data_IF_850888088584
#
_entry.id   IF_850888088584
#
_cell.length_a   1.000
_cell.length_b   1.000
_cell.length_c   1.000
_cell.angle_alpha   90.00
_cell.angle_beta   90.00
_cell.angle_gamma   90.00
#
_symmetry.space_group_name_H-M   'P 1'
#
loop_
_entity.id
_entity.type
_entity.pdbx_description
1 polymer ?
#
# COMPACT_ATOMS: atom_id res chain seq x y z
N UNK A 1 -2.49 -15.76 -6.75
CA UNK A 1 -1.66 -15.05 -5.16
C UNK A 1 -0.55 -15.11 -5.37
N UNK A 2 0.31 -15.91 -5.92
CA UNK A 2 2.10 -16.42 -6.30
C UNK A 2 2.23 -15.39 -7.21
N UNK A 3 1.40 -14.92 -8.15
CA UNK A 3 1.62 -14.40 -9.66
C UNK A 3 1.96 -12.97 -8.76
N UNK A 4 1.24 -12.33 -7.81
CA UNK A 4 0.73 -11.12 -7.32
C UNK A 4 2.31 -10.68 -6.33
N UNK A 5 2.82 -12.13 -5.67
CA UNK A 5 3.76 -11.98 -4.83
C UNK A 5 4.98 -11.66 -5.68
N UNK A 6 5.39 -12.35 -6.61
CA UNK A 6 6.23 -12.21 -7.73
C UNK A 6 6.69 -11.35 -8.42
N UNK A 7 5.17 -10.40 -8.87
CA UNK A 7 5.07 -9.18 -9.22
C UNK A 7 5.47 -8.51 -8.27
N UNK A 8 5.57 -8.47 -6.90
CA UNK A 8 5.76 -7.20 -5.89
C UNK A 8 7.54 -7.14 -6.02
N UNK A 9 7.75 -8.57 -5.67
CA UNK A 9 9.08 -8.70 -5.43
C UNK A 9 9.84 -7.85 -7.23
N UNK A 10 9.54 -8.44 -7.96
CA UNK A 10 10.22 -8.26 -9.31
C UNK A 10 10.33 -6.58 -9.55
N UNK A 11 9.54 -5.93 -9.18
CA UNK A 11 8.80 -4.75 -8.86
C UNK A 11 10.04 -3.99 -8.11
N UNK A 12 10.11 -4.41 -7.36
CA UNK A 12 11.23 -4.03 -6.14
C UNK A 12 12.29 -4.11 -6.40
N UNK A 13 13.16 -5.24 -7.52
CA UNK A 13 14.14 -5.28 -8.14
C UNK A 13 14.42 -4.61 -9.43
N UNK A 14 13.53 -4.49 -9.94
CA UNK A 14 13.50 -3.75 -11.22
C UNK A 14 14.00 -2.21 -10.99
N UNK A 15 13.30 -1.90 -9.63
CA UNK A 15 13.27 -0.33 -9.32
C UNK A 15 14.89 -0.07 -8.80
N UNK A 16 14.98 -1.08 -8.24
CA UNK A 16 16.52 -1.51 -7.34
C UNK A 16 17.85 -1.04 -8.60
N UNK A 17 17.08 -1.44 -9.88
CA UNK A 17 18.08 -1.50 -10.89
C UNK A 17 18.28 -0.50 -11.76
N UNK A 18 17.25 0.52 -11.80
CA UNK A 18 16.80 1.57 -12.67
C UNK A 18 17.44 2.59 -11.81
N UNK A 19 17.70 2.84 -10.81
CA UNK A 19 18.31 3.81 -10.67
C UNK A 19 19.51 4.35 -10.37
N UNK A 20 20.13 3.23 -10.03
CA UNK A 20 21.68 3.33 -9.94
C UNK A 20 22.48 4.58 -8.89
N UNK A 21 21.09 5.36 -8.25
CA UNK A 21 21.28 6.32 -7.77
C UNK A 21 20.58 5.85 -6.45
N UNK A 22 21.74 6.17 -5.51
CA UNK A 22 21.24 6.04 -3.86
C UNK A 22 20.49 7.61 -3.39
N UNK A 23 19.31 7.07 -2.66
CA UNK A 23 18.60 8.49 -2.27
C UNK A 23 18.21 8.21 -1.47
N UNK A 24 18.03 9.00 -0.17
CA UNK A 24 17.30 8.73 0.74
C UNK A 24 15.79 9.32 0.48
N UNK A 25 14.70 8.26 0.92
CA UNK A 25 13.41 8.71 0.41
C UNK A 25 12.99 7.84 1.74
N UNK A 26 11.54 9.07 1.77
CA UNK A 26 10.82 9.09 3.20
C UNK A 26 10.59 7.67 3.30
N UNK A 27 10.43 7.18 4.81
CA UNK A 27 9.49 5.86 5.27
C UNK A 27 8.29 6.07 5.23
N UNK A 28 7.63 5.14 4.61
CA UNK A 28 5.94 4.99 4.73
C UNK A 28 5.50 3.55 5.21
N UNK A 29 4.56 4.20 6.45
CA UNK A 29 3.79 3.38 7.35
C UNK A 29 2.68 3.02 6.78
N UNK A 30 2.34 1.83 6.42
CA UNK A 30 1.22 1.22 5.93
C UNK A 30 0.32 0.64 7.04
N UNK A 31 -0.59 0.67 7.22
CA UNK A 31 -1.71 0.47 8.50
C UNK A 31 -2.89 0.25 8.30
N UNK A 32 -3.32 -1.20 8.52
CA UNK A 32 -4.59 -1.94 8.36
C UNK A 32 -5.81 -1.33 9.25
N UNK A 33 -6.58 -0.56 8.97
CA UNK A 33 -7.54 0.29 9.72
C UNK A 33 -8.77 -0.99 10.23
N UNK A 34 -10.03 -1.17 8.75
CA UNK A 34 -10.92 -2.01 9.38
C UNK A 34 -11.24 -2.65 7.87
N UNK A 35 -11.98 -3.54 7.77
CA UNK A 35 -12.71 -4.15 6.86
C UNK A 35 -13.83 -4.43 7.06
N UNK A 36 -14.79 -3.82 5.86
CA UNK A 36 -15.81 -3.92 5.88
C UNK A 36 -16.10 -5.54 4.60
N UNK A 37 -17.63 -6.00 5.12
CA UNK A 37 -17.96 -6.96 4.09
C UNK A 37 -19.44 -6.41 3.78
N UNK A 38 -19.31 -7.42 2.28
CA UNK A 38 -20.50 -6.54 2.20
C UNK A 38 -21.55 -7.88 1.45
N UNK A 39 -21.92 -8.04 2.72
CA UNK A 39 -23.16 -9.73 2.68
C UNK A 39 -23.79 -10.03 1.73
N UNK A 40 -24.47 -8.44 0.82
CA UNK A 40 -25.87 -9.30 0.33
C UNK A 40 -24.78 -9.19 -1.29
N UNK A 41 -23.74 -8.51 -1.56
CA UNK A 41 -22.97 -8.96 -2.67
C UNK A 41 -22.26 -10.17 -2.95
N UNK A 42 -21.76 -10.66 -1.84
CA UNK A 42 -21.04 -11.99 -1.99
C UNK A 42 -21.94 -12.82 -2.17
N UNK A 43 -23.46 -12.90 -1.36
CA UNK A 43 -24.63 -14.03 -1.89
C UNK A 43 -24.61 -13.40 -2.61
N UNK A 44 -24.50 -12.82 -3.54
CA UNK A 44 -25.39 -12.56 -4.43
C UNK A 44 -23.97 -12.66 -6.14
N UNK A 45 -22.87 -12.87 -5.59
CA UNK A 45 -22.26 -12.54 -7.15
C UNK A 45 -20.91 -13.72 -6.75
N UNK A 46 -20.45 -14.12 -5.70
CA UNK A 46 -19.44 -14.55 -5.04
C UNK A 46 -19.36 -16.04 -5.09
N UNK A 47 -18.58 -16.81 -5.90
CA UNK A 47 -18.52 -18.51 -5.59
C UNK A 47 -17.82 -18.78 -4.41
N UNK A 48 -18.26 -20.05 -3.65
CA UNK A 48 -18.00 -19.83 -1.94
C UNK A 48 -16.26 -20.14 -2.02
N UNK A 49 -15.74 -19.75 -0.84
CA UNK A 49 -14.25 -19.33 -1.09
C UNK A 49 -14.10 -19.84 0.32
N UNK A 50 -12.91 -20.32 0.77
CA UNK A 50 -12.62 -20.89 1.96
C UNK A 50 -12.03 -19.72 3.17
N UNK A 51 -11.57 -19.22 2.30
CA UNK A 51 -10.45 -18.20 2.45
C UNK A 51 -9.93 -17.00 1.55
N UNK A 52 -10.52 -15.97 2.44
CA UNK A 52 -10.40 -14.64 1.27
C UNK A 52 -8.99 -14.36 1.89
N UNK A 53 -8.75 -13.71 2.86
CA UNK A 53 -7.56 -12.41 3.23
C UNK A 53 -7.56 -12.89 4.73
N UNK A 54 -5.94 -12.57 4.66
CA UNK A 54 -4.98 -13.16 6.07
C UNK A 54 -4.66 -11.36 6.64
N UNK A 55 -4.95 -10.52 6.17
CA UNK A 55 -5.01 -9.25 6.83
C UNK A 55 -5.55 -8.63 8.19
N UNK A 56 -4.96 -8.81 8.92
CA UNK A 56 -6.20 -8.25 10.22
C UNK A 56 -6.23 -7.14 10.88
N UNK A 57 -7.13 -6.24 11.26
CA UNK A 57 -7.08 -4.85 12.07
C UNK A 57 -5.86 -4.60 12.84
N UNK A 58 -5.41 -3.48 12.44
CA UNK A 58 -4.17 -2.77 12.87
C UNK A 58 -3.19 -3.65 12.81
N UNK A 59 -2.72 -4.19 12.11
CA UNK A 59 -1.46 -4.62 11.61
C UNK A 59 -0.64 -3.50 10.55
N UNK A 60 0.52 -3.67 10.49
CA UNK A 60 1.47 -2.46 10.24
C UNK A 60 3.11 -2.91 9.26
N UNK A 61 3.22 -2.03 8.15
CA UNK A 61 4.34 -2.27 7.42
C UNK A 61 4.99 -1.18 6.99
N UNK A 62 6.01 -1.28 7.25
CA UNK A 62 7.24 -0.12 6.58
C UNK A 62 7.57 -0.28 5.76
N UNK A 63 7.00 0.86 4.16
CA UNK A 63 7.99 0.62 3.14
C UNK A 63 8.89 1.44 3.19
N UNK A 64 10.11 1.14 3.04
CA UNK A 64 11.53 1.81 3.00
C UNK A 64 12.00 1.83 1.24
N UNK A 65 11.87 2.65 0.78
CA UNK A 65 12.53 3.28 -0.60
C UNK A 65 11.60 2.75 -1.80
N UNK A 66 10.65 3.14 -1.29
CA UNK A 66 9.12 3.13 -1.95
C UNK A 66 8.91 1.35 -2.39
N UNK A 67 9.33 0.74 -1.79
CA UNK A 67 9.21 -0.63 -1.76
C UNK A 67 8.25 -1.64 -1.20
N UNK A 68 7.95 -3.00 -1.99
CA UNK A 68 6.63 -3.77 -0.80
C UNK A 68 7.47 -4.55 0.05
N UNK A 69 6.98 -3.96 0.96
CA UNK A 69 7.16 -4.88 2.87
C UNK A 69 6.97 -5.80 2.10
N UNK A 70 7.51 -6.71 3.21
CA UNK A 70 7.67 -8.19 3.42
C UNK A 70 5.89 -8.82 3.98
N UNK A 71 5.39 -9.24 3.20
CA UNK A 71 4.25 -9.99 4.09
C UNK A 71 3.12 -8.98 3.42
N UNK A 72 3.07 -8.11 2.86
CA UNK A 72 1.86 -7.13 2.40
C UNK A 72 1.04 -8.32 1.41
N UNK A 73 0.12 -7.99 1.95
CA UNK A 73 -0.98 -8.64 0.34
C UNK A 73 -0.56 -8.14 -0.96
N UNK A 74 -0.49 -8.84 -2.14
CA UNK A 74 -0.34 -8.58 -2.50
C UNK A 74 -1.48 -7.48 -3.68
N UNK A 75 -2.49 -7.77 -3.26
CA UNK A 75 -3.87 -7.18 -3.41
C UNK A 75 -3.88 -5.67 -3.19
N UNK A 76 -3.69 -5.81 -2.04
CA UNK A 76 -3.23 -4.53 -1.04
C UNK A 76 -1.83 -3.29 -1.78
N UNK A 77 -1.13 -3.97 -2.16
CA UNK A 77 -0.17 -3.48 -2.49
C UNK A 77 -0.34 -3.33 -3.88
N UNK A 78 -1.04 -3.87 -4.48
CA UNK A 78 -1.38 -3.14 -6.25
C UNK A 78 -2.20 -2.34 -6.37
N UNK A 79 -3.14 -1.62 -5.21
CA UNK A 79 -3.86 -0.54 -5.43
C UNK A 79 -2.71 0.70 -4.44
N UNK A 80 -2.07 0.60 -3.33
CA UNK A 80 -1.50 1.91 -2.84
C UNK A 80 -0.24 2.09 -3.37
N UNK A 81 0.38 1.21 -4.12
CA UNK A 81 1.69 1.69 -4.94
C UNK A 81 2.28 2.67 -5.02
N UNK A 82 1.19 3.61 -5.94
CA UNK A 82 1.63 4.39 -6.57
C UNK A 82 1.45 5.42 -5.75
N UNK A 83 0.65 4.96 -4.56
CA UNK A 83 1.02 6.45 -3.65
C UNK A 83 1.61 6.14 -2.65
N UNK A 84 2.10 5.12 -2.48
CA UNK A 84 3.30 5.17 -1.42
C UNK A 84 4.98 5.83 -1.71
N UNK A 85 4.76 5.07 -3.25
CA UNK A 85 5.97 5.96 -4.07
C UNK A 85 5.91 7.12 -4.09
N UNK A 86 4.84 7.56 -4.44
CA UNK A 86 4.65 9.18 -4.50
C UNK A 86 5.35 10.02 -2.83
N UNK A 87 4.77 9.13 -2.05
CA UNK A 87 5.10 9.48 -0.30
C UNK A 87 6.51 9.53 -0.26
N UNK A 88 7.58 8.17 -0.46
CA UNK A 88 8.56 8.23 -0.63
C UNK A 88 9.55 9.21 -1.38
N UNK A 89 8.88 9.73 -2.06
CA UNK A 89 9.49 10.90 -2.95
C UNK A 89 9.21 12.12 -2.21
N UNK A 90 8.28 12.57 -1.40
CA UNK A 90 8.45 13.74 -0.90
C UNK A 90 7.14 14.28 -1.93
N UNK A 91 6.32 13.55 -2.24
CA UNK A 91 5.06 13.97 -3.09
C UNK A 91 4.38 13.45 -2.01
N UNK A 92 2.95 14.60 -1.94
CA UNK A 92 1.92 14.31 -1.00
C UNK A 92 0.53 15.26 -1.91
N UNK A 93 -0.30 15.76 -0.83
CA UNK A 93 -1.16 16.50 -1.02
C UNK A 93 -2.31 15.85 -2.17
N UNK A 94 -2.52 14.37 -2.47
CA UNK A 94 -3.47 14.02 -3.06
C UNK A 94 -4.87 14.54 -2.98
N UNK A 95 -4.87 14.72 -4.47
CA UNK A 95 -6.28 15.15 -5.00
C UNK A 95 -6.56 16.39 -4.12
N UNK A 96 -5.42 17.01 -4.52
CA UNK A 96 -5.45 18.60 -3.63
C UNK A 96 -6.67 18.98 -2.36
N UNK A 97 -5.82 18.28 -1.49
CA UNK A 97 -6.59 18.40 0.13
C UNK A 97 -7.25 17.54 0.28
N UNK A 98 -7.09 16.32 -0.26
CA UNK A 98 -8.29 15.08 0.07
C UNK A 98 -7.92 14.95 1.71
N UNK A 99 -6.51 14.61 2.03
CA UNK A 99 -6.41 14.20 3.14
C UNK A 99 -6.23 15.08 4.56
N UNK A 100 -6.52 14.98 5.88
CA UNK A 100 -5.89 16.12 6.88
C UNK A 100 -4.58 16.58 6.82
N UNK A 101 -4.10 14.68 7.07
CA UNK A 101 -2.57 14.91 6.77
C UNK A 101 -2.03 15.17 5.43
N UNK A 102 -1.47 15.89 4.54
CA UNK A 102 -1.16 15.88 3.63
C UNK A 102 -0.11 14.86 2.81
N UNK A 103 1.11 14.14 3.51
CA UNK A 103 1.70 13.04 3.50
C UNK A 103 1.04 11.73 4.23
N UNK A 104 -0.32 11.57 3.64
CA UNK A 104 -0.74 10.06 3.37
C UNK A 104 -1.91 10.23 2.70
N UNK A 105 -2.56 8.93 2.59
CA UNK A 105 -3.70 8.79 2.09
C UNK A 105 -4.42 7.38 2.59
N UNK A 106 -5.70 7.32 2.04
CA UNK A 106 -6.49 6.35 2.93
C UNK A 106 -7.21 4.99 1.60
N UNK A 107 -6.10 3.66 1.26
CA UNK A 107 -6.27 3.10 0.60
C UNK A 107 -6.78 1.88 0.92
N UNK A 108 -7.79 1.26 -0.16
CA UNK A 108 -8.57 -0.08 0.42
C UNK A 108 -8.08 -0.78 -1.21
N UNK A 109 -7.77 -2.09 -0.41
CA UNK A 109 -7.40 -2.96 -1.58
C UNK A 109 -8.45 -3.54 -2.81
N UNK A 110 -8.22 -4.35 -3.64
CA UNK A 110 -9.05 -4.66 -5.03
C UNK A 110 -10.24 -5.60 -4.10
N UNK A 111 -10.10 -5.72 -3.20
CA UNK A 111 -11.43 -7.06 -3.00
C UNK A 111 -12.35 -6.47 -2.80
N UNK A 112 -13.79 -6.19 -4.07
CA UNK A 112 -15.05 -5.13 -3.99
C UNK A 112 -15.99 -6.30 -2.62
N UNK A 113 -15.76 -7.10 -2.16
CA UNK A 113 -16.37 -7.95 -1.30
C UNK A 113 -16.59 -8.01 0.18
N UNK A 114 -15.00 -7.48 0.19
CA UNK A 114 -14.39 -7.31 1.79
C UNK A 114 -13.40 -6.45 1.64
N UNK A 115 -13.80 -5.16 1.18
CA UNK A 115 -12.73 -4.21 1.23
C UNK A 115 -11.94 -3.79 2.73
N UNK A 116 -10.72 -4.02 2.21
CA UNK A 116 -9.78 -3.42 3.82
C UNK A 116 -9.31 -2.52 3.78
N UNK A 117 -9.52 -1.34 4.45
CA UNK A 117 -9.27 0.33 4.19
C UNK A 117 -7.84 -0.27 5.03
N UNK A 118 -6.67 0.84 4.33
CA UNK A 118 -4.98 0.87 4.72
C UNK A 118 -4.84 2.48 4.67
N UNK A 119 -4.51 3.31 5.78
CA UNK A 119 -3.87 4.00 5.89
C UNK A 119 -2.36 4.26 5.74
N UNK A 120 -1.72 5.09 4.47
CA UNK A 120 -0.70 5.31 4.29
C UNK A 120 -0.07 6.22 4.66
N UNK A 121 1.01 6.41 5.55
CA UNK A 121 1.97 7.97 6.12
C UNK A 121 2.87 8.17 6.12
N UNK A 122 3.84 9.29 5.55
CA UNK A 122 5.03 9.39 6.02
C UNK A 122 5.19 9.24 7.29
N UNK A 123 6.53 8.57 7.92
CA UNK A 123 6.76 8.42 9.22
C UNK A 123 8.24 8.83 9.16
N UNK A 124 9.30 8.99 8.24
CA UNK A 124 10.09 9.80 8.51
C UNK A 124 10.52 10.31 7.25
N UNK A 125 10.62 11.66 7.20
CA UNK A 125 11.08 12.47 6.13
C UNK A 125 12.63 12.80 5.59
N UNK A 126 12.75 11.61 5.30
CA UNK A 126 14.38 11.48 4.88
C UNK A 126 14.19 12.44 3.52
N UNK A 127 13.55 12.01 2.45
CA UNK A 127 13.61 12.98 1.38
C UNK A 127 14.07 14.33 1.45
N UNK A 128 13.22 15.07 2.33
CA UNK A 128 13.20 16.01 2.15
C UNK A 128 14.58 16.63 3.32
N UNK A 129 15.41 15.72 3.33
CA UNK A 129 16.57 16.56 4.28
C UNK A 129 17.61 16.66 3.21
N UNK A 130 17.34 17.10 2.01
CA UNK A 130 19.09 17.02 1.00
C UNK A 130 18.27 18.38 0.43
N UNK A 131 17.78 19.45 1.09
CA UNK A 131 17.92 20.75 0.32
C UNK A 131 19.23 21.61 1.23
#
# INVERSE_FOLDING_TARGET
MYISNIICTFAQNFKHTDFGIIRNMNKVRITAIRQTIYHDLIAQYENPIEHACDVRQGQQWTSINGKCPEGLCPSAWDSMQPFVESLAQGKGNFFDGWMKNPMSAMISCNDGFRPFSFYIEVIENLASSHE
#
